data_IF_170019384315
#
_entry.id   IF_170019384315
#
_cell.length_a   1.000
_cell.length_b   1.000
_cell.length_c   1.000
_cell.angle_alpha   90.00
_cell.angle_beta   90.00
_cell.angle_gamma   90.00
#
_symmetry.space_group_name_H-M   'P 1'
#
loop_
_entity.id
_entity.type
_entity.pdbx_description
1 polymer ?
#
# COMPACT_ATOMS: atom_id res chain seq x y z
N UNK A 1 7.01 3.40 -21.01
CA UNK A 1 7.35 4.07 -20.00
C UNK A 1 5.95 3.87 -19.28
N UNK A 2 5.77 3.66 -17.21
CA UNK A 2 5.16 3.51 -16.87
C UNK A 2 4.27 4.75 -16.37
N UNK A 3 3.06 5.29 -16.74
CA UNK A 3 2.66 6.49 -16.35
C UNK A 3 2.36 6.77 -14.78
N UNK A 4 2.99 8.00 -14.47
CA UNK A 4 2.51 8.85 -12.88
C UNK A 4 0.70 8.35 -12.72
N UNK A 5 0.48 8.35 -12.14
CA UNK A 5 -0.97 8.41 -11.50
C UNK A 5 -1.80 7.06 -12.43
N UNK A 6 -1.32 6.04 -12.57
CA UNK A 6 -1.90 4.50 -12.47
C UNK A 6 -1.59 3.46 -11.62
N UNK A 7 -0.80 3.92 -10.40
CA UNK A 7 -0.12 3.14 -9.44
C UNK A 7 -1.79 2.09 -9.16
N UNK A 8 -1.75 1.09 -8.46
CA UNK A 8 -2.50 0.22 -8.00
C UNK A 8 -4.01 0.31 -8.80
N UNK A 9 -3.98 0.61 -10.16
CA UNK A 9 -5.35 0.13 -11.33
C UNK A 9 -4.90 -1.67 -11.47
N UNK A 10 -6.07 -1.97 -10.89
CA UNK A 10 -6.39 -3.56 -11.41
C UNK A 10 -5.59 -3.41 -12.61
N UNK A 11 -5.34 -5.25 -12.83
CA UNK A 11 -4.88 -5.67 -14.15
C UNK A 11 -5.42 -5.68 -15.10
N UNK A 12 -5.28 -4.69 -16.68
CA UNK A 12 -5.64 -4.59 -17.11
C UNK A 12 -5.57 -5.56 -18.72
N UNK A 13 -4.27 -5.85 -18.62
CA UNK A 13 -3.77 -6.79 -19.88
C UNK A 13 -4.86 -8.55 -20.26
N UNK A 14 -4.62 -9.14 -20.85
CA UNK A 14 -4.47 -10.26 -20.66
C UNK A 14 -3.62 -11.01 -19.95
N UNK A 15 -2.25 -10.50 -20.52
CA UNK A 15 -1.11 -11.03 -19.16
C UNK A 15 -1.09 -10.87 -17.78
N UNK A 16 -1.47 -9.48 -17.71
CA UNK A 16 -1.51 -9.45 -16.21
C UNK A 16 -2.51 -9.77 -15.09
N UNK A 17 -4.08 -10.01 -16.18
CA UNK A 17 -4.84 -10.75 -15.74
C UNK A 17 -4.54 -12.69 -14.82
N UNK A 18 -3.73 -12.85 -15.87
CA UNK A 18 -3.57 -13.88 -15.87
C UNK A 18 -2.33 -14.30 -14.54
N UNK A 19 -1.13 -13.75 -14.73
CA UNK A 19 -0.53 -13.41 -14.34
C UNK A 19 -0.81 -13.39 -12.17
N UNK A 20 -1.89 -12.64 -12.41
CA UNK A 20 -2.77 -12.24 -11.54
C UNK A 20 -3.17 -13.48 -10.55
N UNK A 21 -3.65 -13.98 -11.51
CA UNK A 21 -4.96 -15.08 -10.91
C UNK A 21 -3.81 -16.44 -10.65
N UNK A 22 -2.53 -16.51 -11.25
CA UNK A 22 -1.71 -17.49 -11.22
C UNK A 22 -0.83 -16.94 -9.61
N UNK A 23 -1.06 -15.95 -9.30
CA UNK A 23 0.05 -15.58 -8.33
C UNK A 23 -1.14 -15.84 -6.89
N UNK A 24 -2.32 -15.90 -7.19
CA UNK A 24 -3.42 -15.87 -6.02
C UNK A 24 -3.64 -17.55 -6.20
N UNK A 25 -3.46 -18.22 -6.92
CA UNK A 25 -3.58 -19.39 -6.86
C UNK A 25 -2.53 -20.43 -7.06
N UNK A 26 -1.92 -21.35 -6.21
CA UNK A 26 -0.96 -22.37 -5.99
C UNK A 26 -0.64 -22.73 -7.55
N UNK A 27 -1.94 -23.37 -8.08
CA UNK A 27 -2.27 -24.16 -9.13
C UNK A 27 -3.34 -23.83 -9.90
N UNK A 28 -3.26 -23.67 -11.19
CA UNK A 28 -4.04 -23.00 -11.74
C UNK A 28 -3.62 -23.23 -13.14
N UNK A 29 -4.82 -23.99 -14.07
CA UNK A 29 -5.40 -24.49 -15.56
C UNK A 29 -5.30 -23.31 -16.58
N UNK A 30 -5.21 -22.99 -17.50
CA UNK A 30 -5.66 -22.59 -18.41
C UNK A 30 -7.34 -22.34 -18.57
N UNK A 31 -8.11 -23.14 -18.55
CA UNK A 31 -9.70 -23.43 -18.43
C UNK A 31 -10.21 -22.73 -17.15
N UNK A 32 -9.42 -22.63 -16.18
CA UNK A 32 -10.24 -22.22 -15.10
C UNK A 32 -9.77 -20.63 -15.26
N UNK A 33 -8.37 -20.41 -15.61
CA UNK A 33 -7.89 -18.97 -16.21
C UNK A 33 -8.83 -18.17 -17.42
N UNK A 34 -9.75 -19.19 -18.10
CA UNK A 34 -10.68 -18.71 -18.83
C UNK A 34 -12.24 -18.35 -18.49
N UNK A 35 -12.80 -19.17 -17.30
CA UNK A 35 -13.76 -18.81 -16.46
C UNK A 35 -13.62 -17.42 -15.69
N UNK A 36 -12.18 -17.81 -14.87
CA UNK A 36 -12.15 -16.82 -14.01
C UNK A 36 -11.89 -15.14 -14.49
N UNK A 37 -11.62 -15.75 -15.56
CA UNK A 37 -11.27 -14.03 -16.45
C UNK A 37 -12.32 -13.39 -17.59
N UNK A 38 -12.95 -14.78 -17.72
CA UNK A 38 -14.44 -14.34 -18.71
C UNK A 38 -13.66 -13.84 -20.48
N UNK A 39 -11.65 -14.20 -20.17
CA UNK A 39 -11.77 -14.15 -21.63
C UNK A 39 -11.64 -15.05 -23.04
N UNK A 40 -11.46 -15.46 -24.11
CA UNK A 40 -11.62 -16.20 -24.88
C UNK A 40 -10.40 -17.48 -24.62
N UNK A 41 -10.58 -18.12 -24.88
CA UNK A 41 -9.44 -19.45 -25.41
C UNK A 41 -8.23 -19.04 -25.75
N UNK A 42 -8.16 -18.68 -26.79
CA UNK A 42 -7.05 -18.09 -27.84
C UNK A 42 -6.71 -17.25 -27.27
N UNK A 43 -7.09 -16.27 -26.49
CA UNK A 43 -6.88 -15.15 -25.91
C UNK A 43 -6.01 -15.59 -24.68
N UNK A 44 -6.63 -16.49 -23.32
CA UNK A 44 -5.68 -16.97 -22.51
C UNK A 44 -4.41 -17.75 -23.19
N UNK A 45 -4.58 -18.94 -23.97
CA UNK A 45 -3.20 -19.52 -24.70
C UNK A 45 -2.45 -18.33 -25.06
N UNK A 46 -2.76 -17.22 -25.79
CA UNK A 46 -1.83 -16.36 -26.34
C UNK A 46 -0.63 -15.34 -25.03
N UNK A 47 -1.57 -15.25 -23.54
CA UNK A 47 -1.08 -14.40 -22.80
C UNK A 47 0.10 -15.63 -21.99
N UNK A 48 -0.90 -16.79 -21.87
CA UNK A 48 0.23 -17.56 -20.87
C UNK A 48 1.29 -18.06 -21.62
N UNK A 49 1.55 -18.19 -22.87
CA UNK A 49 2.33 -18.33 -24.05
C UNK A 49 3.44 -16.93 -23.64
N UNK A 50 2.94 -15.84 -23.91
CA UNK A 50 3.60 -14.89 -23.37
C UNK A 50 4.47 -14.39 -21.97
N UNK A 51 3.65 -15.46 -20.87
CA UNK A 51 4.32 -15.02 -19.46
C UNK A 51 5.08 -16.09 -19.65
N UNK A 52 5.04 -17.19 -19.75
CA UNK A 52 6.24 -19.01 -20.35
C UNK A 52 7.29 -17.79 -20.39
N UNK A 53 7.27 -17.75 -22.04
CA UNK A 53 8.33 -16.94 -22.38
C UNK A 53 9.28 -16.06 -21.70
N UNK A 54 8.35 -15.10 -20.64
CA UNK A 54 9.04 -14.09 -20.19
C UNK A 54 9.77 -15.10 -18.82
N UNK A 55 9.65 -16.29 -18.35
CA UNK A 55 9.76 -16.79 -17.09
C UNK A 55 9.31 -16.69 -16.53
N UNK A 56 7.78 -15.86 -16.44
CA UNK A 56 7.42 -15.56 -14.84
C UNK A 56 6.27 -16.94 -14.50
N UNK A 57 5.86 -17.35 -14.97
CA UNK A 57 4.71 -18.62 -14.79
C UNK A 57 5.67 -19.80 -15.52
N UNK A 58 5.37 -21.13 -14.92
CA UNK A 58 6.01 -22.15 -15.25
C UNK A 58 5.10 -23.21 -15.39
N UNK A 59 4.71 -24.06 -16.47
CA UNK A 59 4.45 -25.69 -16.50
C UNK A 59 4.63 -26.64 -15.59
N UNK A 60 3.13 -26.99 -14.84
CA UNK A 60 3.23 -28.35 -14.06
C UNK A 60 3.28 -29.48 -14.41
N UNK A 61 4.13 -30.49 -15.33
CA UNK A 61 4.25 -31.12 -16.16
C UNK A 61 3.86 -32.60 -15.56
N UNK A 62 4.46 -32.43 -14.21
CA UNK A 62 4.44 -33.50 -12.84
C UNK A 62 3.05 -33.40 -12.26
N UNK A 63 2.39 -32.62 -12.58
CA UNK A 63 0.86 -32.51 -11.93
C UNK A 63 -0.02 -32.76 -13.57
N UNK A 64 0.29 -33.51 -14.59
CA UNK A 64 -1.09 -33.19 -15.64
C UNK A 64 -1.70 -34.13 -15.46
N UNK A 65 -3.19 -34.04 -14.56
CA UNK A 65 -4.67 -34.51 -15.13
C UNK A 65 -4.83 -35.24 -16.40
N UNK A 66 -4.93 -36.16 -16.93
CA UNK A 66 -5.73 -37.00 -17.77
C UNK A 66 -7.20 -37.40 -16.97
N UNK A 67 -8.09 -36.76 -17.23
CA UNK A 67 -9.13 -36.98 -17.07
C UNK A 67 -9.94 -37.40 -18.43
N UNK A 68 -10.64 -38.70 -18.51
CA UNK A 68 -10.82 -39.43 -19.42
C UNK A 68 -10.46 -39.19 -21.14
N UNK A 69 -11.25 -39.14 -22.04
CA UNK A 69 -11.10 -38.90 -23.64
C UNK A 69 -10.59 -37.53 -23.61
N UNK A 70 -9.89 -36.69 -23.30
CA UNK A 70 -9.52 -34.95 -23.59
C UNK A 70 -8.08 -35.24 -23.73
N UNK A 71 -7.79 -33.48 -24.27
CA UNK A 71 -5.97 -33.69 -24.06
C UNK A 71 -5.67 -33.30 -22.76
N UNK A 72 -4.73 -33.83 -22.01
CA UNK A 72 -4.12 -33.76 -20.65
C UNK A 72 -4.27 -32.03 -20.33
N UNK A 73 -4.40 -31.85 -19.28
CA UNK A 73 -4.83 -30.24 -19.06
C UNK A 73 -3.33 -30.18 -17.69
N UNK A 74 -2.49 -29.52 -18.50
CA UNK A 74 -1.32 -29.42 -17.51
C UNK A 74 -1.67 -27.66 -17.02
N UNK A 75 -1.00 -27.75 -15.41
CA UNK A 75 -1.53 -27.03 -14.79
C UNK A 75 -0.18 -25.37 -14.86
N UNK A 76 -0.40 -24.59 -14.50
CA UNK A 76 0.44 -23.11 -14.39
C UNK A 76 0.50 -23.12 -12.86
N UNK A 77 1.81 -22.69 -12.76
CA UNK A 77 2.47 -21.95 -11.61
C UNK A 77 3.16 -20.61 -11.23
N UNK A 78 3.53 -19.48 -10.41
CA UNK A 78 4.82 -18.96 -10.87
C UNK A 78 6.39 -19.33 -10.66
N UNK A 79 6.40 -19.04 -11.86
CA UNK A 79 7.96 -20.10 -12.20
C UNK A 79 8.71 -19.12 -11.03
N UNK A 80 10.02 -19.71 -10.23
CA UNK A 80 11.04 -19.57 -9.67
C UNK A 80 11.92 -18.84 -10.03
N UNK A 81 11.87 -17.54 -11.02
CA UNK A 81 12.32 -17.06 -11.51
C UNK A 81 13.70 -16.04 -10.42
N UNK A 82 14.56 -15.30 -11.25
CA UNK A 82 15.76 -14.67 -10.95
C UNK A 82 15.65 -13.46 -10.32
N UNK A 83 14.36 -12.81 -10.76
CA UNK A 83 13.89 -11.39 -10.36
C UNK A 83 13.98 -10.92 -8.54
N UNK A 84 13.83 -9.90 -8.61
CA UNK A 84 13.71 -8.43 -7.52
C UNK A 84 13.03 -7.34 -7.59
N UNK A 85 12.00 -7.21 -6.84
CA UNK A 85 11.08 -6.42 -6.88
C UNK A 85 11.65 -5.38 -5.09
N UNK A 86 11.84 -4.72 -5.23
CA UNK A 86 12.41 -3.44 -4.09
C UNK A 86 11.31 -2.64 -4.18
N UNK A 87 10.89 -2.70 -2.70
CA UNK A 87 10.02 -1.73 -1.80
C UNK A 87 10.66 -1.27 -0.85
N UNK A 88 10.22 0.21 -0.91
CA UNK A 88 10.42 1.14 0.26
C UNK A 88 9.79 1.90 0.67
N UNK A 89 9.27 2.03 1.85
CA UNK A 89 8.16 3.05 2.51
C UNK A 89 8.99 3.85 3.38
N UNK A 90 9.06 5.25 2.60
CA UNK A 90 9.56 6.10 3.88
C UNK A 90 8.97 6.71 4.60
N UNK A 91 9.27 6.53 5.91
CA UNK A 91 8.47 7.66 7.21
C UNK A 91 9.76 8.76 7.35
N UNK A 92 9.07 9.58 8.59
CA UNK A 92 9.76 10.80 8.75
C UNK A 92 11.32 10.29 9.38
N UNK A 93 11.26 9.26 10.06
CA UNK A 93 12.31 8.89 11.12
C UNK A 93 13.45 8.04 10.64
N UNK A 94 12.34 7.04 10.04
CA UNK A 94 12.81 5.70 9.84
C UNK A 94 12.54 5.36 7.92
N UNK A 95 12.94 4.65 7.32
CA UNK A 95 13.02 4.33 6.16
C UNK A 95 12.72 2.58 6.38
N UNK A 96 11.95 1.69 5.48
CA UNK A 96 12.13 0.55 5.66
C UNK A 96 12.47 0.48 4.05
N UNK A 97 12.72 -0.71 3.90
CA UNK A 97 13.47 -1.33 2.67
C UNK A 97 13.75 -2.68 2.74
N UNK A 98 12.64 -3.49 1.83
CA UNK A 98 12.66 -5.29 1.23
C UNK A 98 12.90 -5.27 -0.06
N UNK A 99 13.17 -6.62 0.10
CA UNK A 99 13.24 -7.11 -1.45
C UNK A 99 12.16 -8.25 -1.21
N UNK A 100 11.38 -8.12 -2.88
CA UNK A 100 10.43 -8.87 -2.72
C UNK A 100 11.09 -10.11 -4.01
N UNK A 101 10.48 -11.48 -3.92
CA UNK A 101 10.47 -12.11 -5.25
C UNK A 101 8.91 -11.58 -5.82
N UNK A 102 8.91 -12.10 -6.96
CA UNK A 102 7.57 -12.41 -8.64
C UNK A 102 6.33 -12.51 -7.42
N UNK A 103 6.46 -13.65 -6.05
CA UNK A 103 5.39 -13.67 -5.73
C UNK A 103 4.78 -12.98 -4.28
N UNK A 104 5.76 -11.92 -4.08
CA UNK A 104 5.71 -11.07 -2.92
C UNK A 104 6.13 -11.45 -1.64
N UNK A 105 6.51 -12.73 -1.49
CA UNK A 105 7.70 -13.26 -0.43
C UNK A 105 8.82 -12.20 -0.34
N UNK A 106 8.68 -11.64 1.20
CA UNK A 106 10.12 -10.86 1.34
C UNK A 106 11.29 -12.17 1.28
N UNK A 107 12.07 -11.40 0.76
CA UNK A 107 13.62 -12.00 0.29
C UNK A 107 14.35 -11.48 1.92
N UNK A 108 14.99 -10.18 1.72
CA UNK A 108 15.16 -9.58 2.97
C UNK A 108 14.80 -8.36 3.17
N UNK A 109 14.70 -7.58 4.52
CA UNK A 109 14.52 -6.20 4.54
C UNK A 109 15.42 -6.10 5.71
N UNK A 110 15.11 -4.48 5.61
CA UNK A 110 15.75 -3.70 6.94
C UNK A 110 15.15 -2.33 7.10
N UNK A 111 15.23 -2.16 8.38
CA UNK A 111 14.69 -0.31 8.56
C UNK A 111 16.21 0.17 8.76
N UNK A 112 15.98 1.17 8.11
CA UNK A 112 17.47 2.00 8.48
C UNK A 112 16.61 3.56 9.01
N UNK A 113 17.71 4.17 9.83
CA UNK A 113 17.34 5.68 10.23
C UNK A 113 17.72 6.53 9.77
N UNK A 114 16.67 6.85 9.16
CA UNK A 114 16.67 8.19 8.37
C UNK A 114 15.56 9.78 8.86
N UNK A 115 16.08 10.70 9.56
CA UNK A 115 15.78 11.76 9.82
C UNK A 115 15.91 12.77 8.72
N UNK A 116 14.66 12.08 7.97
CA UNK A 116 14.52 12.61 6.45
C UNK A 116 14.42 14.01 6.31
N UNK A 117 13.35 14.66 7.22
CA UNK A 117 13.58 16.48 7.57
C UNK A 117 14.51 17.03 7.41
N UNK A 118 15.64 15.86 8.14
CA UNK A 118 16.82 16.56 8.38
C UNK A 118 18.23 16.71 7.64
N UNK A 119 18.43 15.89 6.54
CA UNK A 119 18.87 15.26 5.31
C UNK A 119 18.62 15.81 4.30
N UNK A 120 19.42 16.90 3.53
CA UNK A 120 19.31 17.02 1.89
C UNK A 120 18.73 15.90 0.91
N UNK A 121 17.68 16.40 -0.11
CA UNK A 121 17.45 15.07 -1.02
C UNK A 121 18.66 14.61 -1.56
N UNK A 122 20.09 14.82 -1.72
CA UNK A 122 20.74 13.87 -2.00
C UNK A 122 21.30 12.71 -1.12
N UNK A 123 21.55 13.69 0.03
CA UNK A 123 22.06 12.36 1.11
C UNK A 123 21.13 11.43 1.60
N UNK A 124 19.86 11.74 1.49
CA UNK A 124 18.90 10.89 2.09
C UNK A 124 18.76 9.47 0.57
N UNK A 125 18.82 9.92 -0.77
CA UNK A 125 19.06 9.53 -1.91
C UNK A 125 20.39 7.93 -1.37
N UNK A 126 21.19 8.59 -1.04
CA UNK A 126 22.44 8.00 -0.97
C UNK A 126 22.39 6.83 0.22
N UNK A 127 21.74 7.32 1.14
CA UNK A 127 21.32 6.50 2.06
C UNK A 127 20.73 5.47 1.57
N UNK A 128 19.55 5.70 0.68
CA UNK A 128 18.43 4.57 0.13
C UNK A 128 19.23 3.63 -0.68
N UNK A 129 20.12 4.15 -1.75
CA UNK A 129 20.98 3.35 -2.63
C UNK A 129 22.13 2.53 -1.43
N UNK A 130 22.31 2.95 -0.80
CA UNK A 130 23.41 2.31 0.23
C UNK A 130 22.11 1.10 0.42
N UNK A 131 21.11 1.09 1.09
CA UNK A 131 20.15 0.49 1.90
C UNK A 131 19.86 -0.89 0.55
N UNK A 132 19.24 -0.52 -0.44
CA UNK A 132 18.91 -1.35 -1.53
C UNK A 132 20.30 -2.67 -2.01
N UNK A 133 21.64 -1.46 -2.27
CA UNK A 133 23.17 -2.45 -2.06
C UNK A 133 23.03 -3.55 -0.93
N UNK A 134 22.99 -2.67 0.25
CA UNK A 134 23.54 -3.58 1.08
C UNK A 134 22.49 -5.13 1.06
N UNK A 135 21.11 -5.21 1.14
CA UNK A 135 20.28 -5.92 0.73
C UNK A 135 20.39 -6.62 -0.33
N UNK A 136 20.78 -6.34 -1.62
CA UNK A 136 21.40 -7.18 -2.73
C UNK A 136 22.20 -7.59 -3.34
N UNK A 137 23.43 -7.18 -2.04
CA UNK A 137 24.73 -7.82 -2.30
C UNK A 137 24.63 -9.40 -1.80
N UNK A 138 25.38 -10.20 -2.44
CA UNK A 138 24.93 -11.70 -2.15
C UNK A 138 23.55 -12.09 -3.11
N UNK A 139 22.70 -11.98 -3.62
CA UNK A 139 21.49 -12.33 -3.54
C UNK A 139 21.69 -13.26 -5.68
N UNK A 140 21.77 -13.82 -6.04
CA UNK A 140 22.11 -13.99 -7.24
C UNK A 140 20.91 -13.75 -8.00
N UNK A 141 20.14 -12.84 -8.19
CA UNK A 141 18.75 -12.30 -8.20
C UNK A 141 19.03 -10.69 -9.08
N UNK A 142 18.57 -10.26 -9.94
CA UNK A 142 18.12 -9.32 -10.51
C UNK A 142 17.32 -8.19 -10.08
N UNK A 143 17.67 -7.85 -9.75
CA UNK A 143 16.68 -5.60 -9.48
C UNK A 143 15.90 -5.29 -10.65
N UNK A 144 14.41 -5.50 -10.74
CA UNK A 144 13.41 -5.37 -12.33
C UNK A 144 13.23 -4.18 -12.06
N UNK A 145 12.56 -3.57 -10.69
CA UNK A 145 11.95 -2.55 -10.45
C UNK A 145 12.01 -2.13 -9.01
N UNK A 146 11.65 -1.06 -8.50
CA UNK A 146 11.82 -0.37 -7.23
C UNK A 146 10.30 0.47 -7.36
N UNK A 147 9.78 0.33 -5.92
CA UNK A 147 8.50 0.78 -5.95
C UNK A 147 8.79 1.58 -4.38
N UNK A 148 8.35 3.22 -4.43
CA UNK A 148 8.66 3.85 -3.28
C UNK A 148 6.91 4.34 -2.67
N UNK A 149 6.65 4.24 -1.24
CA UNK A 149 6.26 5.02 -0.62
C UNK A 149 6.46 5.89 0.62
N UNK A 150 5.90 7.02 0.27
CA UNK A 150 5.57 8.15 1.31
C UNK A 150 4.50 8.66 1.78
N UNK A 151 4.86 9.31 2.89
CA UNK A 151 4.09 10.12 3.27
C UNK A 151 4.25 11.31 2.18
N UNK A 152 2.08 12.11 2.81
CA UNK A 152 2.03 13.42 2.13
C UNK A 152 1.55 13.11 0.96
N UNK A 153 1.53 14.13 -0.32
CA UNK A 153 0.74 13.43 -1.31
C UNK A 153 2.00 13.63 -2.59
N UNK A 154 1.46 12.41 -3.86
CA UNK A 154 1.92 12.25 -4.99
C UNK A 154 1.11 13.33 -6.01
N UNK A 155 2.14 14.06 -6.75
CA UNK A 155 1.11 15.20 -7.81
C UNK A 155 1.12 13.62 -9.05
N UNK A 156 0.06 14.30 -10.06
CA UNK A 156 0.04 13.63 -11.60
C UNK A 156 1.42 13.38 -12.35
N UNK A 157 2.49 14.10 -11.85
CA UNK A 157 4.06 14.04 -12.63
C UNK A 157 4.53 13.19 -12.23
N UNK A 158 4.20 12.88 -10.40
CA UNK A 158 4.86 11.81 -10.08
C UNK A 158 6.12 12.34 -9.09
N UNK A 159 5.63 13.68 -8.39
CA UNK A 159 6.29 14.94 -7.65
C UNK A 159 5.76 14.29 -6.33
N UNK A 160 6.55 14.12 -5.01
CA UNK A 160 6.17 13.99 -3.71
C UNK A 160 6.31 16.16 -2.96
N UNK A 161 4.80 15.87 -2.49
CA UNK A 161 4.69 17.04 -1.50
C UNK A 161 4.42 16.42 -0.45
N UNK A 162 5.77 16.65 0.80
CA UNK A 162 5.28 16.43 1.81
C UNK A 162 5.88 16.98 3.15
N UNK A 163 5.35 18.01 3.99
CA UNK A 163 5.88 19.08 4.63
C UNK A 163 6.42 18.32 5.65
N UNK A 164 5.83 17.25 6.44
CA UNK A 164 6.13 16.74 7.40
C UNK A 164 7.81 15.77 7.44
N UNK A 165 7.99 15.41 5.99
CA UNK A 165 9.56 15.20 5.11
C UNK A 165 10.45 16.23 4.98
N UNK A 166 9.86 17.41 4.58
CA UNK A 166 10.57 19.15 4.34
C UNK A 166 10.81 18.62 2.69
N UNK A 167 9.80 18.20 2.40
CA UNK A 167 9.60 17.76 0.62
C UNK A 167 8.62 18.47 -0.02
N UNK A 168 8.86 19.58 -1.48
CA UNK A 168 7.95 20.31 -2.10
C UNK A 168 8.70 20.33 -3.52
N UNK A 169 7.81 19.09 -3.98
CA UNK A 169 7.48 18.91 -5.00
C UNK A 169 9.40 18.40 -5.59
N UNK A 170 9.32 16.89 -4.47
CA UNK A 170 11.20 16.16 -4.93
C UNK A 170 10.68 15.37 -6.32
N UNK A 171 11.31 15.38 -7.12
CA UNK A 171 11.15 13.94 -7.90
C UNK A 171 11.90 12.61 -7.44
N UNK A 172 11.65 11.87 -6.75
CA UNK A 172 12.35 10.96 -6.00
C UNK A 172 12.74 9.74 -7.64
N UNK A 173 11.75 9.71 -8.27
CA UNK A 173 11.61 8.81 -9.03
C UNK A 173 12.78 8.66 -10.01
N UNK A 174 12.81 10.17 -10.26
CA UNK A 174 13.74 10.06 -11.26
C UNK A 174 15.53 9.94 -11.11
N UNK A 175 15.52 10.25 -9.53
CA UNK A 175 17.20 10.13 -9.36
C UNK A 175 17.01 8.81 -8.63
N UNK A 176 16.36 7.63 -8.44
CA UNK A 176 16.46 6.14 -8.32
C UNK A 176 16.29 5.60 -9.66
N UNK A 177 15.47 5.81 -10.38
CA UNK A 177 15.40 5.34 -12.10
C UNK A 177 16.92 5.44 -12.92
N UNK A 178 17.34 7.13 -12.46
CA UNK A 178 19.06 7.19 -12.74
C UNK A 178 20.14 5.83 -12.09
N UNK A 179 19.70 5.86 -10.89
CA UNK A 179 20.58 5.41 -10.20
C UNK A 179 20.50 3.40 -10.73
N UNK A 180 19.56 2.62 -10.48
CA UNK A 180 19.25 1.50 -10.76
C UNK A 180 19.38 0.91 -11.94
N UNK A 181 18.83 2.43 -13.13
CA UNK A 181 18.09 1.92 -14.25
C UNK A 181 17.33 0.62 -14.60
N UNK A 182 16.30 0.98 -13.51
CA UNK A 182 15.00 0.16 -13.59
C UNK A 182 13.88 1.05 -13.66
N UNK A 183 12.48 0.52 -13.82
CA UNK A 183 11.69 1.36 -13.70
C UNK A 183 11.11 1.24 -12.03
N UNK A 184 11.05 2.49 -11.54
CA UNK A 184 10.49 3.16 -10.58
C UNK A 184 9.53 3.72 -10.64
N UNK A 185 8.58 3.52 -9.68
CA UNK A 185 7.13 3.75 -9.13
C UNK A 185 7.04 4.58 -7.82
N UNK A 186 6.07 5.83 -7.74
CA UNK A 186 5.90 6.02 -6.76
C UNK A 186 4.42 6.41 -5.96
N UNK A 187 4.61 5.76 -4.93
CA UNK A 187 2.76 6.49 -4.47
C UNK A 187 3.05 7.10 -3.31
N UNK A 188 1.85 7.70 -2.47
CA UNK A 188 1.43 8.37 -1.27
C UNK A 188 1.00 6.39 -0.55
N UNK A 189 1.78 6.82 1.02
CA UNK A 189 1.23 5.61 1.67
C UNK A 189 -0.35 5.27 2.19
N UNK A 190 -1.21 6.37 1.95
CA UNK A 190 -2.75 5.80 1.83
C UNK A 190 -3.17 5.23 1.15
N UNK A 191 -3.09 5.49 -0.47
CA UNK A 191 -3.31 4.67 -1.98
C UNK A 191 -2.40 3.07 -1.65
N UNK A 192 -1.20 3.17 -1.06
CA UNK A 192 -0.41 1.82 -1.35
C UNK A 192 -0.86 0.74 0.24
N UNK A 193 -1.76 1.35 1.04
CA UNK A 193 -2.41 0.68 1.83
C UNK A 193 -3.77 -0.23 1.56
N UNK A 194 -4.33 0.57 0.46
CA UNK A 194 -5.54 0.07 -0.27
C UNK A 194 -5.10 -1.22 -1.36
N UNK A 195 -3.99 -0.63 -2.28
CA UNK A 195 -2.83 -1.36 -3.17
C UNK A 195 -2.74 -2.54 -2.63
N UNK A 196 -2.38 -2.88 -1.22
CA UNK A 196 -2.17 -4.34 -0.75
C UNK A 196 -3.42 -5.02 -0.39
N UNK A 197 -4.44 -4.35 -0.15
CA UNK A 197 -6.03 -4.98 0.08
C UNK A 197 -6.21 -5.71 -1.56
N UNK A 198 -5.97 -4.66 -2.40
CA UNK A 198 -6.36 -5.29 -3.43
C UNK A 198 -5.82 -6.17 -4.48
N UNK A 199 -5.07 -6.22 -4.08
CA UNK A 199 -3.08 -7.04 -4.75
C UNK A 199 -3.73 -8.25 -4.13
N UNK A 200 -3.88 -8.53 -3.21
CA UNK A 200 -4.44 -9.95 -2.34
C UNK A 200 -5.95 -10.23 -2.82
N UNK A 201 -6.82 -9.29 -3.39
CA UNK A 201 -8.43 -9.63 -3.49
C UNK A 201 -8.05 -10.43 -5.22
N UNK A 202 -9.47 -11.20 -4.91
CA UNK A 202 -9.70 -12.11 -6.63
C UNK A 202 -10.01 -11.19 -6.98
N UNK A 203 -10.04 -11.11 -8.69
CA UNK A 203 -10.41 -10.37 -9.84
C UNK A 203 -12.09 -10.09 -10.15
N UNK A 204 -12.71 -11.46 -9.41
CA UNK A 204 -14.12 -11.27 -9.16
C UNK A 204 -14.77 -10.75 -7.73
N UNK A 205 -13.93 -10.13 -6.65
CA UNK A 205 -14.40 -9.40 -5.65
C UNK A 205 -15.05 -8.04 -6.11
N UNK A 206 -16.51 -8.39 -5.74
CA UNK A 206 -17.33 -7.38 -6.30
C UNK A 206 -17.77 -6.15 -4.99
N UNK A 207 -17.05 -5.04 -4.89
CA UNK A 207 -17.35 -4.60 -3.79
C UNK A 207 -15.83 -3.34 -3.46
N UNK A 208 -16.77 -1.45 -3.78
CA UNK A 208 -15.42 -0.65 -3.05
C UNK A 208 -14.73 -1.62 -1.59
N UNK A 209 -13.50 -0.91 -1.54
CA UNK A 209 -13.10 -1.24 -0.67
C UNK A 209 -12.37 0.84 0.00
N UNK A 210 -13.10 0.92 1.10
CA UNK A 210 -12.34 2.49 2.09
C UNK A 210 -11.41 2.55 2.57
N UNK A 211 -10.41 2.53 2.31
CA UNK A 211 -9.23 2.96 4.04
C UNK A 211 -9.45 4.02 4.73
N UNK A 212 -9.19 4.44 6.00
CA UNK A 212 -9.30 5.46 6.74
C UNK A 212 -8.00 5.31 7.30
N UNK A 213 -6.96 6.09 7.28
CA UNK A 213 -5.80 5.93 7.65
C UNK A 213 -5.91 7.13 9.07
N UNK A 214 -5.21 7.17 10.24
CA UNK A 214 -4.99 8.23 11.27
C UNK A 214 -4.03 7.95 11.95
N UNK A 215 -3.28 9.07 11.74
CA UNK A 215 -1.20 8.61 12.53
C UNK A 215 -1.18 10.33 12.37
N UNK A 216 -0.16 10.21 11.94
CA UNK A 216 0.53 11.62 11.93
C UNK A 216 -0.45 12.53 10.98
N UNK A 217 -0.55 11.78 9.98
CA UNK A 217 -1.64 12.43 9.04
C UNK A 217 -2.99 12.07 9.25
N UNK A 218 -4.03 12.17 8.56
CA UNK A 218 -5.48 11.75 8.28
C UNK A 218 -5.87 11.72 6.25
N UNK A 219 -6.41 10.78 6.50
CA UNK A 219 -6.64 10.37 5.06
C UNK A 219 -7.22 9.20 4.60
N UNK A 220 -7.73 9.21 3.56
CA UNK A 220 -8.37 8.15 2.83
C UNK A 220 -8.36 7.70 1.56
N UNK A 221 -8.76 6.64 1.21
CA UNK A 221 -8.69 5.90 -0.43
C UNK A 221 -9.66 4.89 -0.61
N UNK A 222 -10.29 5.06 -1.88
CA UNK A 222 -10.90 4.49 -2.61
C UNK A 222 -10.81 3.65 -3.38
N UNK A 223 -11.38 2.19 -3.19
CA UNK A 223 -10.67 1.13 -4.52
C UNK A 223 -12.48 1.41 -5.81
N UNK A 224 -11.68 1.61 -6.82
CA UNK A 224 -12.87 2.13 -8.31
C UNK A 224 -12.02 1.12 -8.79
N UNK A 225 -13.34 1.07 -10.44
CA UNK A 225 -13.12 0.12 -11.21
C UNK A 225 -11.78 0.59 -12.18
N UNK A 226 -11.41 1.63 -11.62
CA UNK A 226 -9.97 2.42 -12.62
C UNK A 226 -9.15 2.25 -11.74
N UNK A 227 -8.89 1.60 -10.11
CA UNK A 227 -7.92 1.55 -9.47
C UNK A 227 -7.78 2.21 -8.20
N UNK A 228 -7.02 2.40 -7.31
CA UNK A 228 -6.94 3.06 -6.24
C UNK A 228 -7.33 4.83 -6.19
N UNK A 229 -7.77 5.34 -5.96
CA UNK A 229 -8.25 6.81 -5.92
C UNK A 229 -8.15 7.59 -4.45
N UNK A 230 -7.01 8.43 -4.16
CA UNK A 230 -6.89 8.90 -2.66
C UNK A 230 -8.21 9.89 -2.70
N UNK A 231 -9.00 9.83 -1.52
CA UNK A 231 -10.27 11.01 -1.69
C UNK A 231 -9.79 12.03 -0.83
N UNK A 232 -9.56 13.60 -1.29
CA UNK A 232 -9.00 14.84 -0.84
C UNK A 232 -9.94 15.94 -1.61
N UNK A 233 -10.06 16.64 -0.77
CA UNK A 233 -10.55 16.58 0.54
C UNK A 233 -11.43 15.63 1.31
N UNK A 234 -10.96 15.75 2.51
CA UNK A 234 -11.89 14.98 3.22
C UNK A 234 -12.90 15.93 3.95
N UNK A 235 -14.21 15.15 4.53
CA UNK A 235 -15.19 15.81 4.93
C UNK A 235 -14.75 16.57 6.26
N UNK A 236 -15.24 18.39 6.37
CA UNK A 236 -14.75 19.22 7.27
C UNK A 236 -15.59 18.62 8.68
N UNK A 237 -15.00 19.24 9.75
CA UNK A 237 -15.20 18.53 10.85
C UNK A 237 -15.19 19.95 12.16
N UNK A 238 -15.85 20.01 13.18
CA UNK A 238 -15.47 21.52 13.88
C UNK A 238 -15.50 20.28 15.49
N UNK A 239 -14.53 20.72 16.02
CA UNK A 239 -14.76 20.25 17.30
C UNK A 239 -14.11 21.37 18.57
N UNK A 240 -14.63 21.67 19.65
CA UNK A 240 -14.53 22.73 20.87
C UNK A 240 -13.17 21.89 21.92
N UNK A 241 -13.55 20.61 22.09
CA UNK A 241 -12.03 20.29 22.77
C UNK A 241 -10.81 19.55 21.69
N UNK A 242 -10.69 19.85 20.46
CA UNK A 242 -9.44 20.27 19.38
C UNK A 242 -9.49 21.31 18.96
N UNK A 243 -10.19 22.52 18.89
CA UNK A 243 -9.90 24.10 18.87
C UNK A 243 -10.31 23.23 17.31
N UNK A 244 -10.96 22.83 16.93
CA UNK A 244 -11.26 23.07 15.80
C UNK A 244 -12.65 23.23 15.19
N UNK A 245 -12.81 24.76 14.49
CA UNK A 245 -14.00 25.12 13.44
C UNK A 245 -14.10 25.69 11.94
N UNK A 246 -15.26 24.21 11.23
CA UNK A 246 -15.30 24.29 10.19
C UNK A 246 -13.76 23.68 9.43
N UNK A 247 -12.96 22.70 10.44
CA UNK A 247 -11.63 23.02 9.74
C UNK A 247 -11.77 21.54 8.44
N UNK A 248 -10.50 21.99 7.99
CA UNK A 248 -10.23 20.37 7.24
C UNK A 248 -9.50 19.29 8.08
N UNK A 249 -10.06 18.25 7.30
CA UNK A 249 -9.87 17.11 8.70
C UNK A 249 -8.71 16.04 8.12
N UNK A 250 -7.72 16.63 7.53
CA UNK A 250 -5.95 15.85 7.16
C UNK A 250 -5.64 16.18 7.85
N UNK A 251 -5.33 17.14 8.70
CA UNK A 251 -4.32 17.94 9.62
C UNK A 251 -4.85 17.31 10.72
N UNK A 252 -6.01 17.93 11.17
CA UNK A 252 -6.87 18.37 12.14
C UNK A 252 -7.42 17.30 13.20
N UNK A 253 -7.18 15.80 13.08
CA UNK A 253 -7.21 14.90 13.72
C UNK A 253 -6.08 14.04 13.21
N UNK A 254 -4.78 14.54 12.99
CA UNK A 254 -3.62 14.30 13.30
C UNK A 254 -2.95 13.86 14.98
N UNK A 255 -2.13 13.41 14.24
CA UNK A 255 -1.54 13.16 16.61
C UNK A 255 -1.07 14.01 16.78
N UNK A 256 -0.73 14.91 16.33
CA UNK A 256 -0.37 16.15 16.61
C UNK A 256 -1.45 17.18 17.31
N UNK A 257 -2.53 17.22 16.44
CA UNK A 257 -3.67 17.79 17.18
C UNK A 257 -3.88 17.77 18.38
N UNK A 258 -4.09 16.18 18.53
CA UNK A 258 -4.66 15.56 20.05
C UNK A 258 -3.41 16.06 20.98
N UNK A 259 -2.01 15.71 20.83
CA UNK A 259 -0.93 16.16 21.55
C UNK A 259 -0.98 17.58 21.87
N UNK A 260 -1.80 18.73 21.00
CA UNK A 260 -1.36 20.36 21.18
C UNK A 260 -3.12 20.46 21.91
N UNK A 261 -3.40 19.52 21.79
CA UNK A 261 -4.89 20.01 22.88
C UNK A 261 -5.03 19.11 24.38
N UNK A 262 -4.09 18.33 24.78
CA UNK A 262 -3.57 17.62 25.75
C UNK A 262 -2.72 19.01 26.25
N UNK A 263 -1.52 19.28 25.47
CA UNK A 263 -0.50 20.27 26.26
C UNK A 263 -1.02 21.41 26.11
N UNK A 264 -2.14 22.08 26.09
CA UNK A 264 -3.07 23.42 26.10
C UNK A 264 -3.79 23.00 27.48
N UNK A 265 -4.13 21.75 28.34
CA UNK A 265 -4.69 20.98 28.93
C UNK A 265 -3.65 20.84 30.44
N UNK A 266 -2.29 21.43 30.66
CA UNK A 266 -1.22 20.91 31.33
C UNK A 266 -0.98 19.44 31.04
N UNK A 267 -1.41 18.42 30.47
CA UNK A 267 -1.08 16.99 30.00
C UNK A 267 0.07 17.33 28.97
N UNK A 268 0.81 16.24 29.59
CA UNK A 268 2.19 16.28 28.37
C UNK A 268 2.19 14.36 28.33
N UNK A 269 2.19 14.71 27.06
CA UNK A 269 2.53 13.58 26.36
C UNK A 269 3.10 13.36 24.99
N UNK A 270 4.20 13.05 24.60
CA UNK A 270 5.39 12.88 23.59
C UNK A 270 4.38 11.76 21.77
N UNK A 271 3.68 10.98 22.44
CA UNK A 271 2.89 9.72 21.65
C UNK A 271 1.96 9.70 21.74
N UNK A 272 0.95 8.65 20.83
CA UNK A 272 -0.42 8.78 21.02
C UNK A 272 -0.32 7.54 22.17
N UNK A 273 0.30 6.79 22.06
CA UNK A 273 0.76 5.63 23.07
C UNK A 273 0.98 5.65 24.79
N UNK A 274 1.23 7.24 24.53
CA UNK A 274 1.48 7.59 25.84
C UNK A 274 0.52 8.28 26.08
N UNK A 275 -0.07 8.88 25.33
CA UNK A 275 -1.57 9.99 25.94
C UNK A 275 -2.83 8.75 26.10
N UNK A 276 -2.48 8.07 25.69
CA UNK A 276 -3.63 6.59 25.72
C UNK A 276 -3.05 5.91 27.30
N UNK A 277 -1.95 5.51 27.27
CA UNK A 277 -1.70 5.24 29.18
C UNK A 277 -2.22 6.48 29.90
N UNK A 278 -2.05 7.78 29.91
CA UNK A 278 -2.22 8.58 30.57
C UNK A 278 -3.33 8.76 31.27
N UNK A 279 -4.49 8.53 29.94
CA UNK A 279 -5.92 8.67 29.92
C UNK A 279 -6.91 6.92 30.04
N UNK A 280 -5.79 6.34 30.98
CA UNK A 280 -6.52 5.26 31.68
C UNK A 280 -7.14 5.80 32.79
N UNK A 281 -6.38 7.26 33.46
CA UNK A 281 -6.19 7.58 34.67
C UNK A 281 -7.12 8.75 34.89
N UNK A 282 -6.85 9.65 33.16
CA UNK A 282 -7.18 10.79 33.07
C UNK A 282 -8.24 11.40 32.23
N UNK A 283 -9.52 11.47 32.94
CA UNK A 283 -10.80 11.69 32.17
C UNK A 283 -11.19 12.84 31.53
N UNK A 284 -9.84 13.69 31.49
CA UNK A 284 -9.77 15.00 30.16
C UNK A 284 -8.90 14.23 29.62
N UNK A 285 -8.07 13.46 29.29
CA UNK A 285 -7.07 12.85 28.03
C UNK A 285 -7.93 12.30 27.68
N UNK A 286 -8.68 10.98 28.59
CA UNK A 286 -9.55 10.07 27.62
C UNK A 286 -10.76 11.22 26.79
N UNK A 287 -11.14 12.33 27.25
CA UNK A 287 -12.50 12.94 26.70
C UNK A 287 -11.83 13.78 25.05
N UNK A 288 -10.53 13.83 24.96
CA UNK A 288 -9.84 14.28 24.15
C UNK A 288 -9.54 13.27 22.98
N UNK A 289 -9.00 12.00 23.60
CA UNK A 289 -9.16 10.70 22.75
C UNK A 289 -10.24 10.21 22.37
N UNK A 290 -11.60 10.26 23.06
CA UNK A 290 -12.39 9.95 22.55
C UNK A 290 -13.35 10.88 21.76
N UNK A 291 -13.37 11.88 21.72
CA UNK A 291 -13.57 13.03 20.83
C UNK A 291 -12.92 12.93 19.22
N UNK A 292 -11.67 12.76 19.25
CA UNK A 292 -10.84 12.69 18.06
C UNK A 292 -11.49 10.83 17.74
N UNK A 293 -12.28 9.66 18.36
CA UNK A 293 -13.22 8.69 18.16
C UNK A 293 -14.15 9.07 17.21
N UNK A 294 -14.93 9.91 17.88
CA UNK A 294 -16.43 10.19 17.27
C UNK A 294 -15.96 11.32 15.99
N UNK A 295 -14.58 12.02 15.93
CA UNK A 295 -15.06 12.57 14.48
C UNK A 295 -13.88 12.02 13.47
N UNK A 296 -13.20 10.68 13.78
CA UNK A 296 -13.02 10.08 12.78
C UNK A 296 -14.09 9.18 12.14
N UNK A 297 -14.89 8.53 13.22
CA UNK A 297 -16.08 7.98 12.83
C UNK A 297 -17.05 8.68 12.04
N UNK A 298 -17.58 9.83 12.51
CA UNK A 298 -18.02 10.42 11.26
C UNK A 298 -17.61 11.26 10.44
N UNK A 299 -16.23 11.24 10.15
CA UNK A 299 -15.71 11.14 8.53
C UNK A 299 -16.12 10.08 8.00
N UNK A 300 -16.09 8.71 8.37
CA UNK A 300 -15.77 7.70 8.13
C UNK A 300 -17.42 7.04 7.56
N UNK A 301 -18.48 7.55 8.15
CA UNK A 301 -19.92 7.97 8.56
C UNK A 301 -20.12 8.52 6.89
N UNK A 302 -19.60 9.79 6.80
CA UNK A 302 -19.93 10.90 5.46
C UNK A 302 -19.09 9.96 3.92
N UNK A 303 -18.28 9.55 4.36
CA UNK A 303 -18.06 8.65 3.13
C UNK A 303 -18.39 7.37 2.77
N UNK A 304 -18.57 6.22 3.63
CA UNK A 304 -19.33 5.56 3.69
C UNK A 304 -20.68 5.75 3.02
N UNK A 305 -21.72 6.64 3.60
CA UNK A 305 -22.69 7.36 2.90
C UNK A 305 -22.60 7.93 0.86
N UNK A 306 -21.72 8.35 0.72
CA UNK A 306 -20.84 8.81 -0.44
C UNK A 306 -20.40 7.97 -1.46
N UNK A 307 -19.80 7.21 -0.68
CA UNK A 307 -19.24 6.17 -1.72
C UNK A 307 -19.66 4.68 -1.73
N UNK A 308 -20.10 3.99 -0.89
CA UNK A 308 -21.10 2.80 -0.05
C UNK A 308 -20.07 1.48 -0.39
N UNK A 309 -18.83 1.68 0.21
CA UNK A 309 -18.04 1.04 0.32
C UNK A 309 -18.57 -0.76 1.25
N UNK A 310 -18.14 -2.25 0.75
CA UNK A 310 -18.53 -3.38 1.70
C UNK A 310 -17.25 -3.21 2.36
N UNK A 311 -16.30 -2.72 2.54
CA UNK A 311 -14.88 -2.66 3.83
C UNK A 311 -14.50 -1.21 3.84
N UNK A 312 -14.77 -1.59 5.25
CA UNK A 312 -14.11 0.03 5.53
C UNK A 312 -12.42 -0.42 6.50
N UNK A 313 -11.55 -0.52 5.79
CA UNK A 313 -10.25 -0.68 6.65
C UNK A 313 -9.70 0.41 7.40
N UNK A 314 -9.53 0.12 8.46
CA UNK A 314 -8.78 1.01 9.65
C UNK A 314 -7.10 1.11 9.88
N UNK A 315 -6.58 2.09 9.60
CA UNK A 315 -5.27 2.03 10.03
C UNK A 315 -4.32 3.17 10.38
N UNK A 316 -3.23 2.61 10.90
CA UNK A 316 -2.57 4.19 11.59
C UNK A 316 -2.75 4.22 13.50
N UNK A 317 -1.98 5.53 13.87
CA UNK A 317 -1.94 5.20 15.68
C UNK A 317 -3.49 5.58 16.49
N UNK A 318 -4.14 6.08 15.68
CA UNK A 318 -5.60 5.95 15.97
C UNK A 318 -6.56 4.78 16.47
N UNK A 319 -6.07 3.84 15.86
CA UNK A 319 -6.58 2.50 15.94
C UNK A 319 -6.08 1.56 16.65
N UNK A 320 -4.28 1.60 17.06
CA UNK A 320 -3.82 0.61 17.41
C UNK A 320 -2.96 0.98 18.19
N UNK A 321 -2.83 2.34 18.66
CA UNK A 321 -2.03 2.70 20.32
C UNK A 321 -3.39 3.11 21.33
N UNK A 322 -4.61 2.88 20.71
CA UNK A 322 -5.80 3.45 21.53
C UNK A 322 -7.17 1.96 21.07
N UNK A 323 -6.63 1.12 22.01
CA UNK A 323 -7.56 0.22 21.60
C UNK A 323 -9.08 0.43 22.09
N UNK A 324 -9.43 1.58 23.09
CA UNK A 324 -10.32 1.92 23.88
C UNK A 324 -11.34 3.14 22.57
N UNK A 325 -10.78 3.80 22.09
CA UNK A 325 -10.93 4.50 20.84
C UNK A 325 -11.02 3.89 19.54
N UNK A 326 -10.78 2.73 19.04
CA UNK A 326 -10.94 1.71 18.27
C UNK A 326 -12.51 1.46 18.27
N UNK A 327 -12.59 0.97 19.58
CA UNK A 327 -13.98 0.61 19.51
C UNK A 327 -14.98 1.93 19.64
N UNK A 328 -14.54 2.92 20.37
CA UNK A 328 -15.59 3.58 20.26
C UNK A 328 -15.83 4.18 18.84
N UNK A 329 -14.69 4.56 18.35
CA UNK A 329 -15.12 4.57 16.81
C UNK A 329 -15.99 3.74 16.07
N UNK A 330 -15.69 2.01 16.11
CA UNK A 330 -16.42 0.83 15.89
C UNK A 330 -18.35 1.09 16.24
N UNK A 331 -18.45 1.42 17.05
CA UNK A 331 -19.60 1.43 18.20
C UNK A 331 -20.26 2.79 17.44
N UNK A 332 -19.59 4.01 17.19
CA UNK A 332 -20.28 5.16 16.40
C UNK A 332 -20.44 5.26 15.39
N UNK A 333 -19.98 4.35 14.52
CA UNK A 333 -19.84 3.86 13.20
C UNK A 333 -21.43 3.00 13.05
N UNK A 334 -21.39 2.25 13.60
CA UNK A 334 -22.20 1.47 13.27
C UNK A 334 -23.43 2.17 13.68
N UNK A 335 -24.11 3.32 14.21
CA UNK A 335 -24.98 3.97 14.37
C UNK A 335 -25.52 4.97 13.90
N UNK A 336 -24.50 4.88 12.75
CA UNK A 336 -25.16 5.19 11.01
C UNK A 336 -25.61 4.37 10.49
N UNK A 337 -26.09 3.79 10.79
CA UNK A 337 -26.77 2.29 10.20
C UNK A 337 -25.74 1.48 9.05
N UNK A 338 -24.26 1.44 8.90
CA UNK A 338 -23.74 1.28 7.95
C UNK A 338 -23.51 -0.54 8.05
N UNK A 339 -23.76 -0.85 6.91
CA UNK A 339 -23.58 -2.32 6.50
C UNK A 339 -21.83 -3.15 6.45
N UNK A 340 -20.89 -1.39 6.15
CA UNK A 340 -19.78 -1.86 5.63
C UNK A 340 -18.87 -2.83 6.97
N UNK A 341 -18.35 -3.97 6.58
CA UNK A 341 -17.45 -4.59 6.90
C UNK A 341 -16.15 -3.83 7.70
N UNK A 342 -16.13 -3.56 9.17
CA UNK A 342 -14.72 -3.46 9.78
C UNK A 342 -13.62 -4.36 9.41
N UNK A 343 -12.50 -3.99 9.58
CA UNK A 343 -11.37 -4.67 9.33
C UNK A 343 -9.93 -3.62 9.58
N UNK A 344 -9.19 -3.97 10.81
CA UNK A 344 -8.10 -3.62 11.46
C UNK A 344 -7.00 -3.70 10.86
N UNK A 345 -6.10 -3.21 10.36
CA UNK A 345 -4.45 -3.62 10.62
C UNK A 345 -3.41 -3.00 11.75
N UNK A 346 -3.22 -4.81 12.63
CA UNK A 346 -3.39 -4.80 13.94
C UNK A 346 -1.62 -3.76 14.34
N UNK A 347 -1.08 -3.62 13.13
CA UNK A 347 0.68 -3.12 13.80
C UNK A 347 0.83 -1.84 12.64
N UNK A 348 1.68 -1.04 13.15
CA UNK A 348 2.35 -0.32 12.45
C UNK A 348 3.31 -1.26 11.12
N UNK A 349 3.80 -2.53 12.01
CA UNK A 349 4.99 -2.99 11.17
C UNK A 349 4.72 -3.66 9.59
N UNK A 350 2.85 -4.04 9.81
CA UNK A 350 2.16 -4.75 9.17
C UNK A 350 1.69 -3.70 7.77
N UNK A 351 1.30 -2.24 8.58
CA UNK A 351 0.89 -1.67 7.57
C UNK A 351 2.60 -1.27 6.53
N UNK A 352 3.52 -0.98 7.32
CA UNK A 352 5.10 -0.89 6.58
C UNK A 352 4.99 -1.67 5.19
N UNK A 353 5.06 -2.85 5.87
CA UNK A 353 5.40 -4.24 5.25
C UNK A 353 4.72 -3.74 4.22
N UNK A 354 3.23 -3.79 4.29
CA UNK A 354 2.00 -4.22 3.36
C UNK A 354 2.27 -3.37 1.98
N UNK A 355 2.46 -1.75 2.53
CA UNK A 355 2.77 -0.22 1.70
C UNK A 355 4.09 -0.70 0.95
N UNK A 356 5.03 -1.16 1.18
CA UNK A 356 6.55 -1.08 0.57
C UNK A 356 5.98 -2.51 -0.27
N UNK A 357 5.49 -3.91 0.14
CA UNK A 357 5.34 -4.75 -0.63
C UNK A 357 4.19 -4.64 -1.90
N UNK A 358 3.23 -3.51 -1.80
CA UNK A 358 2.41 -3.15 -2.45
C UNK A 358 2.85 -2.36 -3.71
N UNK A 359 3.70 -1.46 -3.35
CA UNK A 359 4.09 -0.57 -4.41
C UNK A 359 5.03 -1.24 -5.25
N UNK A 360 6.31 -2.28 -4.71
CA UNK A 360 7.41 -3.22 -5.10
C UNK A 360 6.76 -4.10 -6.67
N UNK A 361 5.58 -4.67 -5.73
CA UNK A 361 4.78 -5.56 -6.69
C UNK A 361 3.65 -4.56 -8.27
N UNK A 362 3.56 -3.68 -7.58
CA UNK A 362 2.41 -2.71 -8.58
C UNK A 362 2.89 -2.32 -10.09
N UNK A 363 4.22 -2.52 -10.85
CA UNK A 363 4.60 -2.41 -11.70
C UNK A 363 4.75 -4.13 -12.54
N UNK A 364 4.93 -4.76 -11.92
CA UNK A 364 4.78 -6.40 -11.96
C UNK A 364 3.16 -7.24 -12.29
N UNK A 365 2.29 -6.57 -11.59
CA UNK A 365 0.97 -6.39 -11.66
C UNK A 365 0.38 -6.22 -12.75
N UNK A 366 0.73 -4.73 -12.81
CA UNK A 366 0.14 -4.15 -14.33
C UNK A 366 0.56 -4.28 -15.35
N UNK A 367 1.98 -4.13 -15.55
CA UNK A 367 2.68 -4.51 -16.98
C UNK A 367 3.59 -5.64 -17.01
N UNK A 368 3.32 -6.72 -16.45
CA UNK A 368 4.06 -8.23 -16.16
C UNK A 368 5.32 -7.98 -17.88
N UNK A 369 4.99 -7.95 -18.85
CA UNK A 369 5.64 -8.37 -20.14
C UNK A 369 6.44 -7.00 -20.17
N UNK A 370 6.14 -5.80 -19.94
CA UNK A 370 7.17 -4.50 -19.48
C UNK A 370 8.76 -4.53 -18.99
N UNK A 371 8.50 -5.72 -17.91
CA UNK A 371 9.96 -5.92 -17.32
C UNK A 371 10.60 -6.24 -17.69
N UNK A 372 11.61 -6.35 -17.78
CA UNK A 372 13.07 -7.10 -18.08
C UNK A 372 14.21 -6.58 -17.33
N UNK A 373 14.64 -7.67 -17.14
CA UNK A 373 16.19 -7.81 -16.39
C UNK A 373 16.99 -6.57 -17.40
N UNK A 374 17.28 -5.66 -16.40
CA UNK A 374 18.32 -4.52 -17.04
C UNK A 374 19.50 -5.45 -17.09
N UNK A 375 20.23 -5.24 -18.37
CA UNK A 375 21.31 -5.62 -19.35
C UNK A 375 22.45 -4.95 -18.85
N UNK A 376 22.48 -4.02 -18.09
CA UNK A 376 23.79 -3.48 -17.55
C UNK A 376 24.91 -4.21 -16.61
N UNK A 377 25.53 -4.83 -17.70
CA UNK A 377 26.83 -5.47 -17.48
C UNK A 377 27.64 -4.78 -15.95
N UNK A 378 27.59 -5.54 -14.83
CA UNK A 378 28.25 -5.02 -13.85
C UNK A 378 29.76 -4.84 -14.48
N UNK A 379 30.03 -3.63 -14.35
CA UNK A 379 31.55 -3.39 -14.89
C UNK A 379 32.22 -3.38 -13.56
N UNK A 380 32.92 -4.20 -14.00
CA UNK A 380 33.93 -4.36 -12.39
C UNK A 380 34.71 -3.50 -12.51
#
# INVERSE_FOLDING_TARGET
MIKPGSVFSPPQTPAARCLHLVRLNPIITRSELVEATGLSQPTITRATAALLEAGLVQERTDLTRTRGRGRPTVPLEVADNKWILAGIAIGTSRTHIALFDTMGRTLREDDISTPVARLSESDFIEHIMAGVNRLTTGISRTLVSVGVTTSGNVDEDGLVWAANLGWEGVDIAARLRYQFNVPVVVSSAIPAILGSETQSADLNQTGKVLVLFADDSTGAALSTEAGVTQLVPLPRISSELLNLHDSASEDNVATQAVLDALAAREISASTLAEAATIAEDNETARGILDERAHLLASIAADLVTEHNPVTVVLAGSAFIDDPHAAKLFASSLRQHNTDAQLRLIPTHREIVRAIARAVALDPLLRVPLSLQPSTASVRS
#
